data_IF_561788290492
#
_entry.id   IF_561788290492
#
_cell.length_a   1.000
_cell.length_b   1.000
_cell.length_c   1.000
_cell.angle_alpha   90.00
_cell.angle_beta   90.00
_cell.angle_gamma   90.00
#
_symmetry.space_group_name_H-M   'P 1'
#
loop_
_entity.id
_entity.type
_entity.pdbx_description
1 polymer ?
#
# COMPACT_ATOMS: atom_id res chain seq x y z
N UNK A 1 -7.64 -92.87 -19.97
CA UNK A 1 -8.51 -92.37 -18.76
C UNK A 1 -8.92 -91.15 -19.00
N UNK A 2 -10.09 -90.46 -19.03
CA UNK A 2 -11.74 -91.08 -19.00
C UNK A 2 -12.54 -89.97 -19.33
N UNK A 3 -13.35 -89.71 -20.61
CA UNK A 3 -14.50 -89.32 -21.19
C UNK A 3 -14.68 -88.15 -21.08
N UNK A 4 -15.37 -87.12 -22.05
CA UNK A 4 -16.83 -87.13 -23.30
C UNK A 4 -17.82 -87.06 -22.65
N UNK A 5 -18.27 -85.53 -22.44
CA UNK A 5 -18.95 -84.99 -23.87
C UNK A 5 -19.27 -83.58 -23.73
N UNK A 6 -19.95 -82.75 -24.92
CA UNK A 6 -20.65 -82.19 -25.25
C UNK A 6 -21.97 -81.69 -25.33
N UNK A 7 -22.25 -80.78 -25.55
CA UNK A 7 -23.84 -80.09 -25.89
C UNK A 7 -24.79 -79.26 -24.63
N UNK A 8 -25.36 -78.42 -24.30
CA UNK A 8 -26.21 -77.67 -25.69
C UNK A 8 -26.89 -76.60 -25.48
N UNK A 9 -27.74 -75.94 -26.08
CA UNK A 9 -28.46 -74.94 -25.72
C UNK A 9 -29.71 -74.55 -24.78
N UNK A 10 -30.03 -73.36 -24.36
CA UNK A 10 -30.92 -72.26 -24.04
C UNK A 10 -32.10 -72.46 -22.87
N UNK A 11 -32.68 -71.29 -22.61
CA UNK A 11 -33.62 -70.36 -21.79
C UNK A 11 -33.42 -70.55 -20.09
N UNK A 12 -33.16 -68.93 -19.64
CA UNK A 12 -33.50 -68.13 -18.90
C UNK A 12 -34.49 -68.21 -18.13
N UNK A 13 -34.10 -67.34 -16.54
CA UNK A 13 -34.70 -66.76 -15.78
C UNK A 13 -34.51 -67.18 -14.49
N UNK A 14 -34.03 -66.01 -13.73
CA UNK A 14 -33.82 -66.13 -12.20
C UNK A 14 -33.19 -64.59 -11.60
N UNK A 15 -33.94 -63.79 -11.33
CA UNK A 15 -33.01 -62.77 -10.65
C UNK A 15 -32.59 -63.13 -9.60
N UNK A 16 -31.29 -61.78 -9.22
CA UNK A 16 -30.97 -60.74 -9.28
C UNK A 16 -30.69 -60.37 -7.39
N UNK A 17 -29.48 -60.56 -6.91
CA UNK A 17 -28.98 -60.10 -5.58
C UNK A 17 -28.04 -59.68 -5.40
N UNK A 18 -27.01 -59.24 -6.51
CA UNK A 18 -25.31 -58.88 -6.03
C UNK A 18 -25.42 -57.86 -7.00
N UNK A 19 -26.03 -56.59 -7.11
CA UNK A 19 -25.69 -55.69 -7.84
C UNK A 19 -26.54 -54.18 -6.92
N UNK A 20 -26.94 -54.46 -5.72
CA UNK A 20 -27.28 -53.60 -4.47
C UNK A 20 -26.38 -52.86 -3.97
N UNK A 21 -25.05 -53.85 -3.64
CA UNK A 21 -24.44 -53.66 -2.82
C UNK A 21 -22.56 -52.72 -3.25
N UNK A 22 -22.82 -52.95 -4.47
CA UNK A 22 -21.88 -52.35 -5.48
C UNK A 22 -22.20 -50.87 -5.72
N UNK A 23 -23.70 -50.34 -5.84
CA UNK A 23 -24.18 -49.21 -6.02
C UNK A 23 -23.95 -48.52 -5.25
N UNK A 24 -24.44 -49.17 -3.31
CA UNK A 24 -24.39 -48.57 -2.52
C UNK A 24 -22.82 -47.96 -1.92
N UNK A 25 -21.99 -48.65 -1.76
CA UNK A 25 -20.32 -48.56 -1.84
C UNK A 25 -20.30 -47.60 -3.17
N UNK A 26 -20.65 -46.90 -4.44
CA UNK A 26 -20.60 -46.26 -4.72
C UNK A 26 -21.24 -44.72 -5.33
N UNK A 27 -22.24 -44.67 -4.14
CA UNK A 27 -23.19 -43.71 -3.59
C UNK A 27 -22.48 -43.05 -2.53
N UNK A 28 -21.99 -43.72 -2.00
CA UNK A 28 -21.39 -42.99 -0.66
C UNK A 28 -19.83 -42.75 -0.56
N UNK A 29 -19.31 -43.32 -1.71
CA UNK A 29 -18.31 -42.89 -2.16
C UNK A 29 -18.16 -41.26 -2.74
N UNK A 30 -18.98 -41.20 -3.92
CA UNK A 30 -19.66 -40.28 -4.16
C UNK A 30 -19.88 -39.27 -3.37
N UNK A 31 -20.84 -39.63 -2.92
CA UNK A 31 -21.55 -38.26 -1.67
C UNK A 31 -20.70 -37.95 -0.76
N UNK A 32 -19.27 -39.13 -0.02
CA UNK A 32 -17.90 -38.40 0.44
C UNK A 32 -17.43 -37.32 -0.43
N UNK A 33 -17.06 -37.92 -1.93
CA UNK A 33 -16.04 -36.88 -2.43
C UNK A 33 -16.79 -35.78 -2.81
N UNK A 34 -18.58 -35.82 -2.70
CA UNK A 34 -19.35 -34.17 -3.62
C UNK A 34 -19.43 -33.34 -1.95
N UNK A 35 -19.34 -34.00 -1.23
CA UNK A 35 -19.02 -33.44 0.79
C UNK A 35 -17.84 -33.14 0.58
N UNK A 36 -16.78 -33.20 0.39
CA UNK A 36 -15.52 -33.15 0.54
C UNK A 36 -15.41 -31.97 -0.33
N UNK A 37 -15.41 -32.25 -1.98
CA UNK A 37 -15.56 -30.94 -2.55
C UNK A 37 -15.74 -29.82 -2.33
N UNK A 38 -17.55 -29.90 -1.58
CA UNK A 38 -18.14 -28.72 -1.12
C UNK A 38 -17.79 -27.90 0.44
N UNK A 39 -17.07 -28.86 1.13
CA UNK A 39 -16.24 -28.64 2.34
C UNK A 39 -15.00 -27.78 1.84
N UNK A 40 -14.05 -27.71 0.67
CA UNK A 40 -12.84 -27.39 0.26
C UNK A 40 -13.21 -26.07 -0.74
N UNK A 41 -14.50 -26.44 -1.29
CA UNK A 41 -15.29 -24.98 -1.92
C UNK A 41 -15.59 -23.74 -1.44
N UNK A 42 -16.00 -24.10 -0.14
CA UNK A 42 -16.64 -23.79 1.00
C UNK A 42 -15.61 -22.89 2.04
N UNK A 43 -14.64 -23.83 1.96
CA UNK A 43 -13.17 -23.16 2.80
C UNK A 43 -12.75 -22.20 1.63
N UNK A 44 -12.17 -22.61 0.39
CA UNK A 44 -11.70 -21.71 -0.60
C UNK A 44 -12.15 -19.95 -0.68
N UNK A 45 -13.62 -20.47 -0.92
CA UNK A 45 -14.59 -19.00 -1.00
C UNK A 45 -14.56 -18.18 0.35
N UNK A 46 -14.12 -18.74 1.63
CA UNK A 46 -14.09 -18.00 2.69
C UNK A 46 -12.96 -17.59 2.97
N UNK A 47 -11.91 -18.19 2.48
CA UNK A 47 -10.55 -17.92 2.60
C UNK A 47 -10.68 -16.53 1.66
N UNK A 48 -10.76 -16.88 0.25
CA UNK A 48 -10.44 -15.33 -0.77
C UNK A 48 -11.86 -14.55 -0.22
N UNK A 49 -12.76 -14.70 0.15
CA UNK A 49 -13.78 -13.12 1.26
C UNK A 49 -12.92 -12.91 2.31
N UNK A 50 -12.03 -13.32 2.85
CA UNK A 50 -11.59 -13.08 4.36
C UNK A 50 -10.25 -11.91 3.64
N UNK A 51 -9.58 -12.92 2.83
CA UNK A 51 -8.36 -12.12 1.46
C UNK A 51 -8.84 -10.68 1.61
N UNK A 52 -10.42 -10.85 0.80
CA UNK A 52 -10.33 -9.22 -0.09
C UNK A 52 -11.12 -8.40 0.62
N UNK A 53 -11.57 -8.62 1.96
CA UNK A 53 -12.22 -8.11 2.58
C UNK A 53 -10.79 -6.87 3.41
N UNK A 54 -10.02 -7.60 4.24
CA UNK A 54 -8.41 -7.09 4.56
C UNK A 54 -7.88 -6.49 3.47
N UNK A 55 -7.69 -6.63 2.37
CA UNK A 55 -7.15 -5.98 1.48
C UNK A 55 -8.13 -4.73 0.96
N UNK A 56 -9.57 -4.75 1.00
CA UNK A 56 -10.83 -3.61 0.93
C UNK A 56 -10.41 -2.76 2.46
N UNK A 57 -10.32 -3.42 3.24
CA UNK A 57 -10.31 -2.49 4.77
C UNK A 57 -8.71 -1.45 4.77
N UNK A 58 -7.89 -2.29 4.12
CA UNK A 58 -6.48 -1.13 4.20
C UNK A 58 -6.36 -0.56 3.57
N UNK A 59 -6.87 -0.69 2.05
CA UNK A 59 -6.98 0.44 1.30
C UNK A 59 -7.66 1.96 1.60
N UNK A 60 -9.42 1.21 2.06
CA UNK A 60 -9.70 2.07 2.43
C UNK A 60 -9.47 3.11 3.23
N UNK A 61 -8.88 2.41 4.34
CA UNK A 61 -7.76 3.22 5.48
C UNK A 61 -7.15 4.11 5.25
N UNK A 62 -5.96 3.63 4.31
CA UNK A 62 -5.00 4.01 3.67
C UNK A 62 -5.03 5.63 2.84
N UNK A 63 -6.74 5.13 1.51
CA UNK A 63 -7.32 6.50 1.43
C UNK A 63 -7.67 7.37 2.13
N UNK A 64 -8.31 7.42 3.06
CA UNK A 64 -8.82 8.24 4.20
C UNK A 64 -7.75 8.72 4.89
N UNK A 65 -7.00 8.16 6.00
CA UNK A 65 -5.86 8.90 6.13
C UNK A 65 -4.96 9.21 5.54
N UNK A 66 -4.88 9.37 4.17
CA UNK A 66 -3.76 9.75 3.34
C UNK A 66 -5.06 11.50 2.66
N UNK A 67 -6.04 11.52 2.81
CA UNK A 67 -6.90 12.59 2.17
C UNK A 67 -6.76 13.71 3.40
N UNK A 68 -6.80 12.80 5.20
CA UNK A 68 -6.58 14.22 6.29
C UNK A 68 -5.35 14.40 6.06
N UNK A 69 -4.12 13.07 5.70
CA UNK A 69 -2.81 14.22 5.93
C UNK A 69 -2.88 14.69 5.21
N UNK A 70 -3.59 15.66 4.01
CA UNK A 70 -3.16 16.96 3.46
C UNK A 70 -4.01 18.10 4.25
N UNK A 71 -5.08 17.89 4.54
CA UNK A 71 -5.58 19.27 5.73
C UNK A 71 -5.20 19.07 6.58
N UNK A 72 -4.49 18.46 7.22
CA UNK A 72 -3.58 18.63 8.50
C UNK A 72 -2.62 19.70 8.49
N UNK A 73 -1.47 18.83 7.31
CA UNK A 73 -0.47 19.08 7.02
C UNK A 73 -0.74 21.25 6.77
N UNK A 74 -1.75 21.04 5.78
CA UNK A 74 -2.47 22.87 5.74
C UNK A 74 -2.64 23.60 7.00
N UNK A 75 -3.61 22.73 7.77
CA UNK A 75 -3.58 23.60 9.23
C UNK A 75 -3.09 23.67 10.14
N UNK A 76 -1.90 22.59 10.17
CA UNK A 76 -0.64 22.62 11.03
C UNK A 76 0.43 23.93 10.65
N UNK A 77 0.37 24.66 9.54
CA UNK A 77 0.82 26.00 9.66
C UNK A 77 0.69 27.25 10.06
N UNK A 78 0.99 28.23 10.41
CA UNK A 78 0.98 29.27 10.86
C UNK A 78 1.47 30.30 10.29
N UNK A 79 0.66 31.38 9.94
CA UNK A 79 1.26 32.11 8.88
C UNK A 79 2.00 31.79 7.62
N UNK A 80 1.23 30.54 6.98
CA UNK A 80 2.30 30.02 5.77
C UNK A 80 3.63 29.18 6.14
N UNK A 81 3.77 29.61 7.25
CA UNK A 81 5.39 28.77 8.01
C UNK A 81 5.13 27.54 8.93
N UNK A 82 6.04 26.59 8.95
CA UNK A 82 6.02 25.71 10.03
C UNK A 82 6.87 26.11 11.08
N UNK A 83 5.70 26.74 12.06
CA UNK A 83 6.87 26.80 13.48
C UNK A 83 7.73 25.84 13.98
N UNK A 84 7.23 24.85 14.14
CA UNK A 84 8.09 23.38 14.03
C UNK A 84 8.98 23.23 13.25
N UNK A 85 10.10 22.17 13.70
CA UNK A 85 11.19 21.46 12.55
C UNK A 85 10.54 20.47 12.72
N UNK A 86 10.71 20.37 11.05
CA UNK A 86 10.19 19.24 10.38
C UNK A 86 10.90 17.72 10.83
N UNK A 87 12.25 17.80 10.65
CA UNK A 87 13.25 16.78 11.41
C UNK A 87 12.91 15.91 12.28
N UNK A 88 12.47 17.18 13.31
CA UNK A 88 11.83 16.40 14.37
C UNK A 88 10.46 15.47 14.56
N UNK A 89 9.69 16.65 13.67
CA UNK A 89 8.15 15.88 13.43
C UNK A 89 8.28 14.46 12.86
N UNK A 90 8.92 14.51 11.81
CA UNK A 90 9.38 13.17 11.06
C UNK A 90 9.90 12.20 11.99
N UNK A 91 11.03 12.48 12.91
CA UNK A 91 11.24 11.54 14.11
C UNK A 91 10.39 11.12 14.61
N UNK A 92 9.19 11.55 15.48
CA UNK A 92 8.11 11.53 16.14
C UNK A 92 7.63 10.72 15.16
N UNK A 93 7.17 10.67 13.87
CA UNK A 93 6.58 10.04 12.93
C UNK A 93 7.02 8.75 13.01
N UNK A 94 8.08 8.32 12.74
CA UNK A 94 8.74 6.88 13.39
C UNK A 94 8.79 6.37 14.42
N UNK A 95 8.92 6.90 15.17
CA UNK A 95 8.85 6.31 16.75
C UNK A 95 7.51 6.02 17.03
N UNK A 96 6.69 6.86 16.84
CA UNK A 96 4.94 6.28 16.57
C UNK A 96 4.64 5.32 15.94
N UNK A 97 5.21 5.35 15.02
CA UNK A 97 4.98 3.88 14.11
C UNK A 97 5.56 2.48 14.86
N UNK A 98 6.79 2.93 15.27
CA UNK A 98 7.86 1.78 15.91
C UNK A 98 6.77 1.11 17.11
N UNK A 99 6.26 1.98 18.05
CA UNK A 99 5.79 1.93 19.28
C UNK A 99 4.27 1.12 18.86
N UNK A 100 3.62 1.99 17.62
CA UNK A 100 2.51 1.03 17.61
C UNK A 100 2.63 -0.32 17.27
N UNK A 101 3.54 -0.98 16.16
CA UNK A 101 4.20 -2.24 15.69
C UNK A 101 4.54 -3.00 16.53
N UNK A 102 5.01 -2.29 18.03
CA UNK A 102 5.87 -3.29 19.25
C UNK A 102 4.24 -3.36 19.88
N UNK A 103 3.36 -2.12 20.26
CA UNK A 103 2.56 -2.52 21.03
C UNK A 103 1.63 -3.60 20.37
N UNK A 104 1.23 -3.45 18.96
CA UNK A 104 0.74 -4.80 18.34
C UNK A 104 1.55 -6.00 18.92
N UNK A 105 2.29 -6.05 18.41
CA UNK A 105 3.34 -6.95 18.35
C UNK A 105 3.58 -7.99 19.96
N UNK A 106 3.34 -7.06 21.05
CA UNK A 106 2.82 -7.34 22.41
C UNK A 106 1.54 -8.01 22.66
N UNK A 107 0.51 -7.56 22.25
CA UNK A 107 -0.47 -8.13 22.15
C UNK A 107 -0.60 -9.82 21.20
N UNK A 108 0.21 -9.58 20.46
CA UNK A 108 0.12 -10.71 19.32
C UNK A 108 0.83 -12.06 20.26
N UNK A 109 2.02 -11.50 21.43
CA UNK A 109 2.64 -12.50 22.44
C UNK A 109 1.76 -12.63 23.17
N UNK A 110 0.67 -12.22 23.78
CA UNK A 110 -0.18 -12.60 24.71
C UNK A 110 -1.02 -13.16 24.16
N UNK A 111 -1.51 -13.40 23.46
CA UNK A 111 -2.71 -14.07 23.01
C UNK A 111 -2.08 -15.43 22.26
N UNK A 112 -1.11 -15.41 21.20
CA UNK A 112 -1.04 -16.44 20.52
C UNK A 112 0.79 -17.36 20.54
N UNK A 113 1.47 -16.00 21.63
CA UNK A 113 2.99 -16.79 22.14
C UNK A 113 3.80 -16.38 21.07
N UNK A 114 5.13 -16.62 21.48
CA UNK A 114 5.81 -15.79 20.95
C UNK A 114 6.27 -17.07 19.30
N UNK A 115 6.31 -17.09 18.44
CA UNK A 115 6.14 -17.96 17.30
C UNK A 115 7.54 -17.27 16.18
N UNK A 116 8.16 -18.21 15.35
CA UNK A 116 9.21 -17.73 14.45
C UNK A 116 8.64 -16.53 13.67
N UNK A 117 7.54 -16.35 13.54
CA UNK A 117 7.03 -15.67 12.69
C UNK A 117 6.88 -14.12 13.10
N UNK A 118 6.83 -13.94 14.55
CA UNK A 118 6.24 -12.87 15.04
C UNK A 118 7.66 -12.81 16.25
N UNK A 119 8.83 -13.54 16.35
CA UNK A 119 9.61 -12.87 17.82
C UNK A 119 10.56 -11.44 16.50
N UNK A 120 11.45 -11.38 17.73
CA UNK A 120 12.15 -9.88 17.03
C UNK A 120 13.32 -10.49 16.71
N UNK A 121 13.96 -11.11 17.76
CA UNK A 121 15.21 -11.98 16.96
C UNK A 121 15.59 -12.44 16.20
N UNK A 122 16.19 -11.75 15.28
CA UNK A 122 16.13 -12.53 13.49
C UNK A 122 17.66 -12.39 13.19
N UNK A 123 18.19 -12.61 11.86
CA UNK A 123 19.85 -12.92 11.19
C UNK A 123 19.59 -11.17 10.99
N UNK A 124 21.16 -10.96 10.66
CA UNK A 124 21.68 -10.01 10.33
C UNK A 124 20.88 -9.56 8.81
N UNK A 125 20.96 -10.76 8.24
CA UNK A 125 21.02 -10.97 6.65
C UNK A 125 19.01 -10.33 6.50
N UNK A 126 18.44 -10.45 7.82
CA UNK A 126 17.12 -10.19 7.88
C UNK A 126 17.00 -8.66 7.49
N UNK A 127 17.79 -8.48 8.63
CA UNK A 127 17.41 -6.97 9.06
C UNK A 127 18.34 -6.22 8.16
N UNK A 128 19.53 -6.34 7.15
CA UNK A 128 20.57 -5.46 6.80
C UNK A 128 19.87 -4.34 5.29
N UNK A 129 18.43 -5.29 5.05
CA UNK A 129 17.68 -5.21 3.76
C UNK A 129 17.02 -3.75 4.60
N UNK A 130 16.72 -3.49 5.45
CA UNK A 130 15.50 -2.47 5.96
C UNK A 130 16.42 -0.95 5.87
N UNK A 131 17.19 -0.71 5.96
CA UNK A 131 18.29 0.91 5.89
C UNK A 131 18.03 1.25 4.60
N UNK A 132 17.93 0.61 3.45
CA UNK A 132 17.46 1.02 2.15
C UNK A 132 16.54 1.93 1.80
N UNK A 133 15.02 1.22 2.16
CA UNK A 133 13.88 1.80 1.71
C UNK A 133 14.10 2.86 2.92
N UNK A 134 14.21 2.86 4.41
CA UNK A 134 14.57 3.72 5.75
C UNK A 134 15.06 5.47 5.16
N UNK A 135 16.24 5.11 4.62
CA UNK A 135 16.56 6.12 4.01
C UNK A 135 16.82 6.65 2.45
N UNK A 136 15.68 5.84 1.84
CA UNK A 136 15.19 6.01 0.68
C UNK A 136 13.50 7.52 1.14
N UNK A 137 13.03 6.36 1.92
CA UNK A 137 11.84 7.44 2.67
C UNK A 137 12.02 8.76 3.37
N UNK A 138 13.43 8.64 3.97
CA UNK A 138 13.95 10.31 4.62
C UNK A 138 14.25 10.96 3.70
N UNK A 139 15.17 10.51 2.48
CA UNK A 139 15.50 11.57 1.53
C UNK A 139 14.42 11.88 0.61
N UNK A 140 13.17 11.81 0.50
CA UNK A 140 12.34 11.94 -0.54
C UNK A 140 11.60 12.58 0.85
N UNK A 141 11.17 12.02 2.06
CA UNK A 141 10.76 13.24 2.75
C UNK A 141 11.47 14.71 2.92
N UNK A 142 12.89 14.71 3.01
CA UNK A 142 13.41 15.99 3.00
C UNK A 142 13.41 16.79 1.53
N UNK A 143 13.38 15.93 0.19
CA UNK A 143 13.38 16.56 -0.83
C UNK A 143 11.93 17.06 -1.11
N UNK A 144 10.84 17.08 -0.50
CA UNK A 144 9.69 17.36 -0.43
C UNK A 144 9.60 18.94 0.25
N UNK A 145 10.62 19.16 1.24
CA UNK A 145 11.09 20.75 1.89
C UNK A 145 11.84 21.58 0.93
N UNK A 146 12.51 20.79 0.59
CA UNK A 146 13.44 21.51 -0.60
C UNK A 146 13.11 22.12 -1.23
N UNK A 147 11.87 21.12 -2.27
CA UNK A 147 10.83 21.72 -3.95
C UNK A 147 10.15 22.92 -3.15
N UNK A 148 9.45 22.72 -1.61
CA UNK A 148 8.83 24.25 -1.59
C UNK A 148 9.41 25.21 -1.68
N UNK A 149 10.13 25.28 -1.78
CA UNK A 149 11.51 26.54 -1.67
C UNK A 149 11.36 27.28 -3.48
N UNK A 150 11.27 26.02 -3.89
CA UNK A 150 10.89 26.49 -5.68
C UNK A 150 9.49 26.50 -6.12
N UNK A 151 8.79 25.37 -5.68
CA UNK A 151 7.44 25.36 -6.19
C UNK A 151 6.11 25.51 -5.21
N UNK A 152 5.49 25.84 -5.59
CA UNK A 152 4.06 25.83 -4.34
C UNK A 152 3.29 25.03 -3.98
N UNK A 153 2.33 24.31 -3.13
CA UNK A 153 1.92 23.36 -2.89
C UNK A 153 1.26 23.22 -3.79
N UNK A 154 0.31 23.56 -4.57
CA UNK A 154 0.01 22.67 -5.73
C UNK A 154 0.63 22.08 -7.13
N UNK A 155 1.74 23.03 -7.28
CA UNK A 155 2.57 22.77 -8.16
C UNK A 155 4.09 21.50 -7.93
N UNK A 156 3.87 21.69 -6.73
CA UNK A 156 4.55 20.30 -5.81
C UNK A 156 3.78 18.83 -6.18
N UNK A 157 2.73 19.37 -5.74
CA UNK A 157 1.45 18.19 -5.84
C UNK A 157 1.75 17.48 -7.90
N UNK A 158 1.13 18.38 -8.57
CA UNK A 158 1.52 18.05 -9.60
C UNK A 158 2.88 17.37 -10.35
N UNK A 159 3.87 18.11 -9.92
CA UNK A 159 5.06 17.36 -9.99
C UNK A 159 5.38 16.05 -9.05
N UNK A 160 4.72 15.92 -8.58
CA UNK A 160 4.75 14.61 -7.21
C UNK A 160 4.17 13.42 -8.17
N UNK A 161 2.94 13.62 -9.20
CA UNK A 161 1.91 13.21 -9.92
C UNK A 161 3.18 11.77 -11.14
N UNK A 162 4.29 12.64 -11.08
CA UNK A 162 5.42 11.41 -11.68
C UNK A 162 5.56 10.41 -11.35
N UNK A 163 5.59 9.89 -9.59
CA UNK A 163 5.58 8.64 -9.34
C UNK A 163 5.01 7.73 -9.80
N UNK A 164 3.66 8.50 -10.13
CA UNK A 164 2.82 7.46 -10.55
C UNK A 164 3.53 6.49 -11.93
N UNK A 165 3.91 7.15 -12.93
CA UNK A 165 4.71 6.13 -14.05
C UNK A 165 6.00 5.23 -13.38
N UNK A 166 6.91 6.42 -12.65
CA UNK A 166 8.00 5.71 -11.74
C UNK A 166 7.57 4.90 -10.79
N UNK A 167 6.24 4.45 -10.66
CA UNK A 167 6.29 3.46 -9.62
C UNK A 167 5.75 2.17 -10.55
N UNK A 168 4.99 2.23 -12.04
CA UNK A 168 4.81 1.29 -12.75
C UNK A 168 6.43 0.68 -13.57
N UNK A 169 7.23 1.36 -13.64
CA UNK A 169 8.18 1.09 -14.18
C UNK A 169 9.56 0.26 -13.21
N UNK A 170 9.29 0.80 -12.42
CA UNK A 170 9.91 -0.03 -10.82
C UNK A 170 9.53 -0.92 -10.78
N UNK A 171 8.01 -1.13 -10.58
CA UNK A 171 7.21 -2.63 -10.21
C UNK A 171 7.47 -3.53 -11.73
N UNK A 172 7.52 -3.18 -12.75
CA UNK A 172 8.44 -4.15 -13.98
C UNK A 172 9.65 -4.22 -13.51
N UNK A 173 10.35 -3.74 -13.09
CA UNK A 173 11.75 -4.11 -13.76
C UNK A 173 12.13 -4.69 -12.09
N UNK A 174 11.68 -4.28 -10.91
CA UNK A 174 12.13 -4.76 -9.55
C UNK A 174 11.46 -6.09 -9.38
N UNK A 175 10.12 -5.90 -9.13
CA UNK A 175 8.94 -7.24 -8.82
C UNK A 175 9.20 -7.92 -10.12
N UNK A 176 9.86 -7.86 -11.30
CA UNK A 176 9.48 -8.77 -12.20
C UNK A 176 7.79 -9.10 -12.70
N UNK A 177 6.82 -8.08 -12.62
CA UNK A 177 5.87 -8.58 -13.44
C UNK A 177 5.43 -7.42 -13.97
N UNK A 178 4.63 -8.45 -15.46
CA UNK A 178 4.48 -8.06 -16.46
C UNK A 178 3.14 -7.13 -15.95
N UNK A 179 3.23 -5.63 -16.71
CA UNK A 179 1.99 -4.66 -16.86
C UNK A 179 1.46 -5.38 -18.52
N UNK A 180 -0.11 -4.89 -18.56
CA UNK A 180 -0.43 -5.42 -19.33
C UNK A 180 -0.33 -3.96 -20.63
N UNK A 181 -0.69 -3.74 -21.69
CA UNK A 181 -0.72 -2.46 -22.51
C UNK A 181 -1.66 -1.87 -21.88
N UNK A 182 -2.84 -1.94 -21.44
CA UNK A 182 -3.93 -1.63 -20.78
C UNK A 182 -3.94 -0.95 -19.57
N UNK A 183 -3.09 -1.76 -18.29
CA UNK A 183 -2.15 -1.55 -17.28
C UNK A 183 -1.36 -0.34 -17.77
N UNK A 184 -0.45 -0.28 -18.79
CA UNK A 184 0.40 1.28 -18.75
C UNK A 184 -0.75 2.36 -19.16
N UNK A 185 -1.54 2.01 -20.48
CA UNK A 185 -2.74 3.13 -20.32
C UNK A 185 -3.18 3.71 -19.63
N UNK A 186 -3.82 2.85 -18.29
CA UNK A 186 -4.04 2.98 -17.20
C UNK A 186 -3.32 4.42 -16.00
N UNK A 187 -1.83 3.25 -15.93
CA UNK A 187 -0.91 4.53 -15.36
C UNK A 187 -0.33 6.06 -15.97
N UNK A 188 -0.44 6.18 -17.45
CA UNK A 188 -0.72 7.62 -18.09
C UNK A 188 -1.75 8.15 -17.88
N UNK A 189 -3.13 7.27 -17.87
CA UNK A 189 -4.33 8.00 -17.84
C UNK A 189 -4.26 8.89 -16.23
N UNK A 190 -3.86 7.75 -15.47
CA UNK A 190 -3.99 8.02 -13.99
C UNK A 190 -3.22 9.59 -13.40
N UNK A 191 -2.07 9.33 -14.09
CA UNK A 191 -0.89 10.74 -14.31
C UNK A 191 -1.67 11.63 -14.74
N UNK A 192 -2.06 11.75 -15.94
CA UNK A 192 -2.33 12.79 -16.45
C UNK A 192 -4.07 13.57 -15.36
N UNK A 193 -4.62 12.29 -15.61
CA UNK A 193 -6.16 12.99 -14.65
C UNK A 193 -5.90 13.44 -13.64
N UNK A 194 -4.86 12.56 -12.57
CA UNK A 194 -4.17 13.32 -11.26
C UNK A 194 -3.90 15.07 -11.55
N UNK A 195 -3.00 14.98 -12.40
CA UNK A 195 -2.37 16.52 -12.92
C UNK A 195 -3.38 17.36 -13.20
N UNK A 196 -4.21 17.18 -14.02
CA UNK A 196 -5.55 17.69 -14.66
C UNK A 196 -6.50 18.25 -13.30
N UNK A 197 -6.67 17.09 -12.11
CA UNK A 197 -7.21 17.34 -11.23
C UNK A 197 -6.81 18.82 -10.13
N UNK A 198 -5.43 18.45 -10.51
CA UNK A 198 -5.08 19.39 -9.40
C UNK A 198 -4.45 21.04 -10.00
N UNK A 199 -4.69 20.80 -11.42
CA UNK A 199 -4.87 22.38 -12.06
C UNK A 199 -5.56 23.52 -11.38
N UNK A 200 -5.15 24.78 -11.18
CA UNK A 200 -5.77 26.19 -10.85
C UNK A 200 -5.46 27.02 -11.34
N UNK A 201 -5.33 28.21 -11.19
CA UNK A 201 -5.03 29.28 -11.90
C UNK A 201 -3.80 29.86 -11.93
N UNK A 202 -3.09 29.65 -10.71
CA UNK A 202 -1.94 29.53 -10.84
C UNK A 202 -0.40 28.62 -11.20
N UNK A 203 -1.44 27.70 -11.87
CA UNK A 203 -0.38 26.46 -12.14
C UNK A 203 0.75 26.55 -13.01
N UNK A 204 0.45 27.74 -13.80
CA UNK A 204 1.38 28.24 -14.81
C UNK A 204 2.76 28.12 -14.52
N UNK A 205 2.54 28.89 -13.03
CA UNK A 205 4.18 29.04 -12.32
C UNK A 205 4.69 27.66 -12.26
N UNK A 206 4.49 26.58 -12.31
CA UNK A 206 5.45 25.09 -12.25
C UNK A 206 6.06 25.56 -13.42
N UNK A 207 5.64 25.88 -15.00
CA UNK A 207 5.96 25.80 -15.79
C UNK A 207 7.57 26.91 -15.58
N UNK A 208 7.25 27.75 -14.59
CA UNK A 208 8.34 28.82 -14.83
C UNK A 208 9.00 28.14 -13.66
N UNK A 209 8.92 27.19 -13.11
CA UNK A 209 9.50 26.45 -11.95
C UNK A 209 11.32 26.43 -12.55
N UNK A 210 12.50 27.04 -11.60
CA UNK A 210 13.67 26.53 -11.93
C UNK A 210 14.42 25.78 -12.32
N UNK A 211 15.32 25.05 -13.08
CA UNK A 211 15.79 23.87 -13.03
C UNK A 211 16.13 22.54 -12.02
N UNK A 212 16.84 23.74 -11.28
CA UNK A 212 17.05 23.38 -9.85
C UNK A 212 15.22 22.40 -9.46
N UNK A 213 14.12 23.21 -9.49
CA UNK A 213 13.29 22.68 -9.12
C UNK A 213 12.65 21.23 -9.33
N UNK A 214 12.58 21.08 -10.82
CA UNK A 214 12.91 19.97 -12.37
C UNK A 214 12.95 18.83 -11.20
N UNK A 215 14.71 19.47 -11.63
CA UNK A 215 15.41 18.08 -11.38
C UNK A 215 15.15 17.44 -10.46
N UNK A 216 15.20 18.19 -8.78
CA UNK A 216 14.61 17.70 -7.38
C UNK A 216 13.32 16.85 -7.34
N UNK A 217 12.40 17.69 -8.00
CA UNK A 217 10.95 16.81 -8.28
C UNK A 217 10.85 15.77 -8.69
N UNK A 218 11.96 15.34 -9.96
CA UNK A 218 11.88 14.46 -10.89
C UNK A 218 12.44 12.89 -10.10
N UNK A 219 13.40 13.69 -9.36
CA UNK A 219 14.73 12.68 -8.20
C UNK A 219 13.75 12.04 -6.98
N UNK A 220 12.69 13.15 -6.68
CA UNK A 220 11.75 13.11 -5.71
C UNK A 220 10.78 11.60 -5.95
N UNK A 221 10.19 12.64 -7.58
CA UNK A 221 9.41 11.09 -7.90
C UNK A 221 9.72 9.81 -8.29
N UNK A 222 11.36 9.82 -8.88
CA UNK A 222 11.69 8.49 -8.99
C UNK A 222 12.20 7.44 -7.44
N UNK A 223 12.66 8.46 -6.73
CA UNK A 223 13.17 8.39 -5.22
C UNK A 223 11.71 7.55 -4.28
N UNK A 224 10.14 8.22 -4.42
CA UNK A 224 9.45 7.96 -3.79
C UNK A 224 8.87 6.17 -4.45
N UNK A 225 8.66 6.23 -5.82
CA UNK A 225 8.40 4.98 -6.81
C UNK A 225 9.27 3.76 -6.21
N UNK A 226 10.81 3.89 -6.18
CA UNK A 226 11.76 3.01 -5.64
C UNK A 226 11.18 2.94 -4.17
N UNK A 227 11.26 3.55 -3.30
CA UNK A 227 11.06 3.45 -1.63
C UNK A 227 9.86 2.61 -1.62
N UNK A 228 8.70 2.87 -2.58
CA UNK A 228 7.29 1.95 -2.52
C UNK A 228 8.13 0.55 -2.71
N UNK A 229 8.16 0.55 -4.24
CA UNK A 229 8.29 -0.78 -4.83
C UNK A 229 9.55 -1.62 -3.92
N UNK A 230 10.91 -1.44 -3.64
CA UNK A 230 11.30 -2.06 -2.78
C UNK A 230 11.30 -2.43 -1.64
N UNK A 231 10.13 -1.59 -0.93
CA UNK A 231 9.99 -2.35 0.49
C UNK A 231 8.67 -2.93 0.27
N UNK A 232 8.21 -2.56 -0.65
CA UNK A 232 7.09 -4.50 -1.42
C UNK A 232 7.61 -5.14 -1.50
N UNK A 233 9.16 -5.35 -2.10
CA UNK A 233 9.46 -6.53 -2.85
C UNK A 233 10.35 -7.20 -1.53
N UNK A 234 10.93 -6.56 -0.07
CA UNK A 234 11.66 -6.96 0.97
C UNK A 234 10.31 -7.17 2.07
N UNK A 235 9.19 -6.58 1.87
CA UNK A 235 7.84 -7.04 2.64
C UNK A 235 7.53 -8.67 2.25
N UNK A 236 7.61 -8.82 0.71
CA UNK A 236 6.57 -10.15 0.38
C UNK A 236 8.12 -11.18 0.29
N UNK A 237 9.02 -10.69 0.44
CA UNK A 237 9.93 -11.98 -0.30
C UNK A 237 10.25 -13.05 1.07
N UNK A 238 9.42 -12.32 2.43
CA UNK A 238 9.25 -13.25 3.46
C UNK A 238 7.33 -13.24 3.74
N UNK A 239 6.49 -13.28 3.16
CA UNK A 239 4.92 -13.62 3.27
C UNK A 239 4.30 -14.04 4.46
N UNK A 240 5.24 -15.61 5.46
CA UNK A 240 5.00 -15.52 6.97
C UNK A 240 5.22 -14.36 7.39
N UNK A 241 6.01 -13.77 7.78
CA UNK A 241 6.65 -13.21 8.53
C UNK A 241 5.65 -11.92 8.91
N UNK A 242 5.55 -12.04 9.82
CA UNK A 242 4.83 -10.82 10.46
C UNK A 242 5.02 -9.37 10.08
N UNK A 243 4.28 -8.86 9.86
CA UNK A 243 4.40 -7.11 9.25
C UNK A 243 4.36 -6.53 10.13
N UNK A 244 4.23 -5.98 11.70
CA UNK A 244 4.83 -5.67 12.98
C UNK A 244 6.17 -5.74 13.38
N UNK A 245 6.99 -6.75 13.05
CA UNK A 245 8.43 -7.53 13.37
C UNK A 245 9.12 -6.70 11.77
N UNK A 246 8.59 -6.68 10.63
CA UNK A 246 9.33 -6.11 9.30
C UNK A 246 9.09 -4.74 9.49
N UNK A 247 8.27 -3.78 9.72
CA UNK A 247 7.37 -2.60 10.09
C UNK A 247 8.52 -2.20 11.61
N UNK A 248 8.94 -2.79 12.89
CA UNK A 248 9.64 -2.73 13.31
C UNK A 248 11.21 -2.39 13.27
N UNK A 249 11.81 -3.06 12.26
CA UNK A 249 13.34 -2.60 11.34
C UNK A 249 12.75 -1.37 10.70
N UNK A 250 12.12 -1.28 9.97
CA UNK A 250 12.28 -0.78 9.06
C UNK A 250 12.45 0.56 9.70
N UNK A 251 11.24 1.11 10.89
CA UNK A 251 11.00 2.47 11.93
C UNK A 251 11.89 2.67 12.33
N UNK A 252 12.83 1.50 13.25
CA UNK A 252 14.19 1.52 13.71
C UNK A 252 15.10 2.61 13.09
N UNK A 253 15.47 1.60 11.67
CA UNK A 253 16.25 2.35 10.95
C UNK A 253 15.25 4.28 10.10
N UNK A 254 14.57 3.76 10.48
CA UNK A 254 14.07 5.53 9.81
C UNK A 254 14.15 6.01 11.39
N UNK A 255 13.74 5.60 12.38
CA UNK A 255 14.64 7.07 13.39
C UNK A 255 15.56 7.06 13.70
N UNK A 256 16.66 6.47 13.39
CA UNK A 256 17.92 6.75 13.65
C UNK A 256 18.53 7.09 12.38
N UNK A 257 17.61 7.25 11.22
CA UNK A 257 18.37 8.91 9.91
C UNK A 257 17.51 9.85 9.90
N UNK A 258 16.35 10.01 11.05
CA UNK A 258 15.85 10.92 11.22
C UNK A 258 16.51 11.89 12.52
N UNK A 259 16.85 10.97 13.28
CA UNK A 259 18.39 11.45 14.29
C UNK A 259 19.65 11.85 13.96
N UNK A 260 20.07 11.28 12.88
CA UNK A 260 20.95 11.73 12.24
C UNK A 260 20.70 13.27 11.18
N UNK A 261 19.47 12.98 10.77
CA UNK A 261 18.97 14.32 9.84
C UNK A 261 18.70 15.78 10.82
N UNK A 262 18.44 15.65 12.39
CA UNK A 262 18.15 16.52 13.10
C UNK A 262 19.67 17.04 13.65
N UNK A 263 20.49 16.15 14.11
CA UNK A 263 21.94 16.36 14.23
C UNK A 263 22.85 17.43 13.22
N UNK A 264 22.21 17.14 12.04
CA UNK A 264 23.05 17.38 10.55
C UNK A 264 22.08 18.82 10.35
N UNK A 265 20.80 18.97 10.71
CA UNK A 265 20.24 20.04 9.71
C UNK A 265 19.18 21.46 10.72
N UNK A 266 19.08 20.83 11.98
CA UNK A 266 18.31 21.51 13.02
C UNK A 266 18.90 21.04 14.32
N UNK A 267 19.94 21.02 14.15
CA UNK A 267 20.95 20.71 15.94
C UNK A 267 20.49 22.26 16.59
N UNK A 268 20.99 23.39 15.94
CA UNK A 268 20.69 24.48 16.89
C UNK A 268 19.52 25.20 17.31
N UNK A 269 18.57 24.47 16.12
CA UNK A 269 17.32 25.01 16.26
C UNK A 269 16.89 23.88 18.00
N UNK A 270 17.05 22.53 18.04
CA UNK A 270 16.66 21.85 18.63
C UNK A 270 17.21 22.64 20.05
N UNK A 271 18.63 22.48 20.34
CA UNK A 271 19.26 22.88 21.43
C UNK A 271 18.51 24.62 21.93
N UNK A 272 18.46 25.21 21.46
CA UNK A 272 18.18 26.79 21.23
C UNK A 272 17.19 26.75 21.79
N UNK A 273 15.69 25.98 21.02
CA UNK A 273 14.40 26.41 21.17
C UNK A 273 13.49 25.12 21.92
N UNK A 274 14.57 24.15 21.82
CA UNK A 274 13.73 22.81 22.20
C UNK A 274 13.30 21.72 21.47
N UNK A 275 13.24 20.51 21.36
CA UNK A 275 13.14 19.37 20.91
C UNK A 275 11.18 19.76 20.13
N UNK A 276 10.34 20.08 21.39
CA UNK A 276 9.01 20.15 20.71
C UNK A 276 8.62 21.70 20.40
N UNK A 277 9.49 22.66 20.50
CA UNK A 277 8.86 24.36 19.79
C UNK A 277 8.20 24.40 18.80
N UNK A 278 7.31 25.24 19.13
CA UNK A 278 6.42 24.99 17.82
C UNK A 278 5.04 23.91 17.88
N UNK A 279 4.98 23.29 18.85
CA UNK A 279 4.30 22.14 18.82
C UNK A 279 3.00 22.87 18.92
N UNK A 280 1.83 22.34 17.97
CA UNK A 280 0.22 22.52 18.50
C UNK A 280 -0.55 21.32 18.68
N UNK A 281 -1.88 21.28 19.09
CA UNK A 281 -2.95 20.09 18.97
C UNK A 281 -2.57 19.32 17.38
N UNK A 282 -2.34 20.56 16.42
CA UNK A 282 -2.77 20.34 15.16
C UNK A 282 -1.69 19.47 14.44
N UNK A 283 -0.53 20.13 14.91
CA UNK A 283 0.69 19.28 14.68
C UNK A 283 0.82 17.49 15.11
N UNK A 284 0.60 17.72 16.59
CA UNK A 284 -0.10 16.32 16.96
C UNK A 284 -0.60 15.25 16.50
N UNK A 285 -2.10 16.20 16.44
CA UNK A 285 -2.63 15.07 15.24
C UNK A 285 -2.32 14.99 13.68
N UNK A 286 -1.18 16.01 13.33
CA UNK A 286 -0.49 15.41 11.95
C UNK A 286 0.27 14.45 12.06
N UNK A 287 1.49 14.78 13.63
CA UNK A 287 2.06 13.06 13.63
C UNK A 287 1.28 11.95 13.74
N UNK A 288 0.46 11.68 14.61
CA UNK A 288 -0.60 10.34 14.77
C UNK A 288 -0.83 10.17 13.28
N UNK A 289 -1.99 10.90 12.49
CA UNK A 289 -2.08 10.84 11.50
C UNK A 289 -0.88 10.39 10.03
N UNK A 290 0.07 11.01 10.20
CA UNK A 290 1.49 10.35 9.60
C UNK A 290 1.41 9.20 9.87
N UNK A 291 1.60 9.13 11.07
CA UNK A 291 1.98 7.23 11.58
C UNK A 291 1.17 6.45 11.00
N UNK A 292 -0.28 6.74 11.51
CA UNK A 292 -1.01 5.65 11.15
C UNK A 292 -1.42 5.49 9.52
N UNK A 293 -1.03 6.55 8.66
CA UNK A 293 -1.42 6.51 7.10
C UNK A 293 0.44 5.36 6.79
N UNK A 294 1.15 5.88 7.49
CA UNK A 294 2.68 5.01 7.21
C UNK A 294 2.27 3.21 7.46
N UNK A 295 1.63 3.08 8.52
CA UNK A 295 1.00 1.65 8.57
C UNK A 295 0.33 1.47 7.88
N UNK A 296 -0.40 2.25 7.34
CA UNK A 296 -1.74 1.55 6.53
C UNK A 296 -0.90 1.20 4.80
N UNK A 297 0.12 2.26 4.83
CA UNK A 297 0.98 1.84 3.63
C UNK A 297 1.42 0.73 3.53
N UNK A 298 2.01 0.27 4.80
CA UNK A 298 2.97 -1.23 4.46
C UNK A 298 1.52 -1.86 4.83
N UNK A 299 0.55 -2.13 5.07
CA UNK A 299 -0.21 -3.39 5.51
C UNK A 299 -0.78 -3.29 4.00
N UNK A 300 -1.30 -2.29 3.33
CA UNK A 300 -1.24 -2.21 1.79
C UNK A 300 -0.01 -3.29 0.55
N UNK A 301 1.17 -2.68 0.98
CA UNK A 301 2.37 -3.21 0.75
C UNK A 301 2.00 -4.84 0.89
N UNK A 302 1.69 -5.46 1.64
CA UNK A 302 1.59 -7.03 2.79
C UNK A 302 0.76 -7.79 2.01
N UNK A 303 -0.66 -6.80 1.99
CA UNK A 303 -2.03 -7.70 1.98
C UNK A 303 -2.77 -7.40 0.33
N UNK A 304 -2.02 -6.14 -0.44
CA UNK A 304 -2.04 -5.87 -1.63
C UNK A 304 -1.11 -5.66 -2.77
N UNK A 305 -0.69 -4.46 -2.96
CA UNK A 305 0.35 -4.28 -3.93
C UNK A 305 0.96 -3.03 -4.10
N UNK A 306 1.88 -2.21 -4.31
CA UNK A 306 2.15 -0.40 -4.66
C UNK A 306 1.50 0.08 -5.43
N UNK A 307 0.87 -0.67 -6.65
CA UNK A 307 0.16 -0.51 -7.56
C UNK A 307 -1.06 0.24 -6.59
N UNK A 308 -2.22 -0.96 -5.74
CA UNK A 308 -3.23 -0.24 -5.21
C UNK A 308 -2.65 1.11 -4.08
N UNK A 309 -1.61 1.05 -3.67
CA UNK A 309 -1.31 2.64 -3.01
C UNK A 309 -1.47 3.08 -3.71
N UNK A 310 -0.84 3.35 -4.69
CA UNK A 310 -0.84 4.19 -5.76
C UNK A 310 -2.02 5.12 -6.14
N UNK A 311 -2.81 4.00 -6.58
CA UNK A 311 -4.64 4.16 -7.23
C UNK A 311 -5.22 4.67 -5.49
N UNK A 312 -5.11 4.20 -4.38
CA UNK A 312 -5.59 4.93 -3.41
C UNK A 312 -5.31 6.06 -2.87
N UNK A 313 -3.92 6.58 -3.34
CA UNK A 313 -3.11 7.77 -3.03
C UNK A 313 -4.05 8.79 -3.95
N UNK A 314 -4.23 8.51 -5.39
CA UNK A 314 -4.73 8.88 -6.39
C UNK A 314 -6.28 9.53 -5.56
N UNK A 315 -7.47 8.61 -5.30
CA UNK A 315 -8.49 8.51 -5.05
C UNK A 315 -8.39 9.71 -3.74
N UNK A 316 -7.36 9.11 -2.59
CA UNK A 316 -7.37 9.91 -1.39
C UNK A 316 -7.06 11.64 -1.99
N UNK A 317 -6.49 12.20 -3.00
CA UNK A 317 -6.02 13.67 -3.46
C UNK A 317 -7.46 14.16 -3.98
N UNK A 318 -8.55 13.34 -4.95
CA UNK A 318 -10.08 13.77 -5.36
C UNK A 318 -10.40 13.48 -3.84
N UNK A 319 -10.51 12.69 -3.04
CA UNK A 319 -11.34 13.08 -1.36
C UNK A 319 -10.45 14.27 -1.01
N UNK A 320 -9.87 14.65 -1.05
CA UNK A 320 -9.21 15.74 0.13
C UNK A 320 -10.40 16.97 -0.83
N UNK A 321 -10.10 16.87 -2.10
CA UNK A 321 -10.60 18.25 -2.73
C UNK A 321 -12.08 18.27 -2.40
N UNK A 322 -12.67 17.08 -2.66
CA UNK A 322 -14.39 17.03 -1.84
C UNK A 322 -14.54 18.10 -0.59
N UNK A 323 -13.25 17.26 0.39
CA UNK A 323 -13.68 17.90 1.58
C UNK A 323 -13.04 19.12 1.98
N UNK A 324 -12.84 19.42 1.01
CA UNK A 324 -11.78 21.22 0.76
C UNK A 324 -12.74 22.34 0.44
N UNK A 325 -14.05 21.59 -0.56
CA UNK A 325 -15.13 22.46 -0.64
C UNK A 325 -15.83 23.09 0.47
N UNK A 326 -16.33 21.94 1.46
CA UNK A 326 -16.60 22.08 2.94
C UNK A 326 -16.02 23.10 3.63
N UNK A 327 -15.02 22.36 4.03
CA UNK A 327 -13.78 23.08 5.24
C UNK A 327 -13.45 24.28 4.33
N UNK A 328 -13.12 24.68 4.17
CA UNK A 328 -12.54 26.05 2.90
C UNK A 328 -13.10 26.54 2.08
N UNK A 329 -14.36 26.56 1.37
CA UNK A 329 -15.47 27.10 0.58
C UNK A 329 -14.30 26.91 -1.00
N UNK A 330 -13.59 25.89 -1.08
CA UNK A 330 -13.69 26.37 -2.21
C UNK A 330 -13.88 25.53 -3.52
N UNK A 331 -13.83 25.86 -4.75
CA UNK A 331 -13.84 25.91 -5.48
C UNK A 331 -13.61 24.74 -6.77
N UNK A 332 -14.79 23.80 -7.31
CA UNK A 332 -14.01 22.90 -7.96
C UNK A 332 -13.68 23.27 -9.27
N UNK A 333 -12.93 23.00 -9.74
CA UNK A 333 -13.18 23.79 -11.88
C UNK A 333 -13.21 22.80 -12.38
N UNK A 334 -13.78 23.50 -13.44
CA UNK A 334 -13.72 22.09 -14.73
C UNK A 334 -12.89 21.14 -15.09
N UNK A 335 -11.31 21.67 -14.40
CA UNK A 335 -10.23 20.67 -14.80
C UNK A 335 -10.42 19.32 -13.92
N UNK A 336 -10.89 20.13 -12.10
CA UNK A 336 -11.11 18.81 -10.89
C UNK A 336 -11.85 17.63 -11.70
N UNK A 337 -12.94 18.04 -12.22
CA UNK A 337 -14.09 17.47 -12.84
C UNK A 337 -13.73 16.66 -14.08
N UNK A 338 -12.99 17.00 -14.91
CA UNK A 338 -12.38 16.42 -16.31
C UNK A 338 -11.35 15.49 -15.75
N UNK A 339 -10.34 15.83 -14.82
CA UNK A 339 -9.60 14.94 -13.85
C UNK A 339 -9.98 13.82 -13.11
N UNK A 340 -10.77 13.88 -12.62
CA UNK A 340 -11.78 13.13 -11.88
C UNK A 340 -12.21 11.96 -12.66
N UNK A 341 -12.73 12.18 -13.71
CA UNK A 341 -13.18 11.62 -15.11
C UNK A 341 -12.28 10.25 -15.62
N UNK A 342 -11.39 10.85 -15.98
CA UNK A 342 -9.90 10.57 -16.41
C UNK A 342 -9.47 9.53 -15.47
N UNK A 343 -9.32 10.00 -14.07
CA UNK A 343 -8.65 8.72 -12.87
C UNK A 343 -9.65 7.48 -12.31
N UNK A 344 -11.16 8.22 -12.48
CA UNK A 344 -12.17 7.08 -12.54
C UNK A 344 -12.00 5.94 -14.03
N UNK A 345 -11.92 6.58 -14.91
CA UNK A 345 -11.51 5.56 -16.48
C UNK A 345 -10.21 4.28 -15.95
N UNK A 346 -9.30 5.26 -15.50
CA UNK A 346 -7.83 4.43 -15.16
C UNK A 346 -7.99 3.69 -14.02
N UNK A 347 -8.59 3.90 -13.37
CA UNK A 347 -9.00 2.60 -12.23
C UNK A 347 -10.16 1.76 -12.72
N UNK A 348 -10.90 1.95 -13.52
CA UNK A 348 -11.46 0.72 -14.42
C UNK A 348 -10.91 0.11 -15.37
N UNK A 349 -9.90 0.44 -16.20
CA UNK A 349 -9.34 0.08 -17.10
C UNK A 349 -8.44 -0.51 -16.53
N UNK A 350 -7.13 -0.72 -15.13
CA UNK A 350 -6.62 -1.31 -14.76
C UNK A 350 -7.18 -2.56 -13.69
N UNK A 351 -8.85 -2.58 -13.59
CA UNK A 351 -9.18 -3.58 -12.71
C UNK A 351 -9.70 -4.62 -14.24
N UNK A 352 -10.02 -4.24 -15.40
CA UNK A 352 -10.67 -5.04 -16.42
C UNK A 352 -9.24 -5.78 -17.30
N UNK A 353 -7.97 -4.73 -17.48
CA UNK A 353 -6.95 -5.60 -17.52
C UNK A 353 -6.35 -6.04 -16.96
N UNK A 354 -6.58 -6.75 -15.61
CA UNK A 354 -6.07 -8.02 -14.81
C UNK A 354 -7.46 -8.70 -15.30
N UNK A 355 -8.41 -8.87 -15.24
CA UNK A 355 -9.23 -10.02 -15.98
C UNK A 355 -8.75 -10.56 -17.09
N UNK A 356 -7.92 -9.88 -17.84
CA UNK A 356 -7.67 -10.52 -19.42
C UNK A 356 -6.21 -11.42 -19.20
N UNK A 357 -6.16 -11.71 -18.01
CA UNK A 357 -4.56 -12.69 -17.92
C UNK A 357 -5.15 -13.50 -16.79
#
# INVERSE_FOLDING_TARGET
MEYRKIKGEDEDRGSGVDDVESLRGKSLSLQGTMLDNNLVTIGENKIDRTKWKRKSVVTLALTVLTSSQAILIVWSKRAGKYEYSVTTANFLVETLKCAISLAVLGRIWRTEGVTEDNRLTTTLDEVIVYPIPAALYLVKNLLQYYIFAYVDAPGYQILKNLNIISTGVLYRIILKKRLSEIQWAAFILLCAGCTTAQLNTNSDRVLQTPFQGWVMATVMALLSGFAGVYTEAIIKKRPSRNINVQNFWLYIFGMAFNAVAILIQDFDAVMNKGFFHGYSLITVLMILNHALSGIAVSMVMKYADNIVKVYSTSVAMLLTAVVSVFLFGFHLSLAFFLGTVVVSVAIYLHSAGKMQR
#
